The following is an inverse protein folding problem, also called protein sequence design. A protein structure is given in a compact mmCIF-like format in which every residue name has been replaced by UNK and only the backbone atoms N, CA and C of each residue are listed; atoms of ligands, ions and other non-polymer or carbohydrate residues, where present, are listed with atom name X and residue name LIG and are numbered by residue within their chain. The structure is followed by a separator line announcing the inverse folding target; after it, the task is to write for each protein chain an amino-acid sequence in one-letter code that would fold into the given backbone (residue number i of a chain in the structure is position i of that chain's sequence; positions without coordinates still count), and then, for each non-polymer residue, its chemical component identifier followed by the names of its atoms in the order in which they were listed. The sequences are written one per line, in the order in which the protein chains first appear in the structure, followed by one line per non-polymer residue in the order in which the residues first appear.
data_IF_383502509506
#
_entry.id   IF_383502509506
#
_cell.length_a   1.000
_cell.length_b   1.000
_cell.length_c   1.000
_cell.angle_alpha   90.00
_cell.angle_beta   90.00
_cell.angle_gamma   90.00
#
_symmetry.space_group_name_H-M   'P 1'
#
loop_
_entity.id
_entity.type
_entity.pdbx_description
1 polymer ?
#
# COMPACT_ATOMS: atom_id res chain seq x y z
N UNK A 1 -1.17 -27.01 9.05
CA UNK A 1 -1.08 -25.63 9.12
C UNK A 1 -2.11 -25.01 7.92
N UNK A 2 -2.85 -24.32 8.31
CA UNK A 2 -3.63 -23.30 7.35
C UNK A 2 -3.01 -22.87 6.13
N UNK A 3 -2.80 -23.80 5.01
CA UNK A 3 -2.52 -22.94 3.41
C UNK A 3 -2.71 -21.75 2.97
N UNK A 4 -2.06 -20.91 3.15
CA UNK A 4 -2.45 -19.25 2.47
C UNK A 4 -3.26 -19.39 1.62
N UNK A 5 -4.73 -19.30 1.84
CA UNK A 5 -5.68 -19.03 1.03
C UNK A 5 -5.20 -18.53 -0.51
N UNK A 6 -5.46 -18.69 -1.36
CA UNK A 6 -4.92 -18.03 -2.92
C UNK A 6 -5.56 -16.64 -2.94
N UNK A 7 -4.98 -15.65 -3.33
CA UNK A 7 -5.42 -14.76 -3.81
C UNK A 7 -4.50 -14.04 -4.88
N UNK A 8 -3.93 -14.72 -5.95
CA UNK A 8 -3.20 -14.54 -6.94
C UNK A 8 -3.00 -12.68 -7.62
N UNK A 9 -4.12 -12.04 -7.05
CA UNK A 9 -4.21 -10.79 -7.48
C UNK A 9 -3.92 -10.05 -6.91
N UNK A 10 -3.19 -8.86 -7.27
CA UNK A 10 -2.45 -7.79 -6.42
C UNK A 10 -3.70 -6.56 -5.91
N UNK A 11 -3.79 -7.05 -4.55
CA UNK A 11 -4.64 -6.01 -3.96
C UNK A 11 -3.87 -4.80 -3.86
N UNK A 12 -5.04 -3.45 -4.01
CA UNK A 12 -5.14 -2.09 -4.87
C UNK A 12 -5.24 -1.58 -2.90
N UNK A 13 -4.43 -0.43 -2.85
CA UNK A 13 -4.57 0.39 -1.67
C UNK A 13 -4.46 2.22 -2.32
N UNK A 14 -5.27 2.86 -1.58
CA UNK A 14 -5.22 4.62 -2.05
C UNK A 14 -4.32 4.87 -0.89
N UNK A 15 -2.70 5.65 -1.77
CA UNK A 15 -1.95 6.32 -1.47
C UNK A 15 -1.28 7.58 -1.95
N UNK A 16 -0.88 8.77 -1.33
CA UNK A 16 -0.52 10.23 -1.87
C UNK A 16 0.55 9.36 -2.39
N UNK A 17 1.11 9.88 -3.70
CA UNK A 17 2.42 9.19 -4.46
C UNK A 17 3.30 10.56 -4.71
N UNK A 18 4.50 10.36 -4.48
CA UNK A 18 5.44 11.54 -5.12
C UNK A 18 6.09 11.00 -5.95
N UNK A 19 6.19 11.15 -7.01
CA UNK A 19 6.81 10.84 -8.24
C UNK A 19 8.15 11.46 -9.06
N UNK A 20 8.26 12.72 -8.53
CA UNK A 20 9.16 13.57 -8.91
C UNK A 20 9.02 14.96 -7.55
N UNK A 21 10.26 15.13 -7.68
CA UNK A 21 10.55 16.16 -6.72
C UNK A 21 9.83 17.68 -7.03
N UNK A 22 9.22 18.40 -6.45
CA UNK A 22 8.28 19.79 -6.11
C UNK A 22 7.81 20.27 -4.93
N UNK A 23 7.04 21.05 -5.28
CA UNK A 23 5.79 21.45 -4.08
C UNK A 23 4.49 20.41 -4.00
N UNK A 24 3.99 21.09 -3.36
CA UNK A 24 2.79 19.56 -2.78
C UNK A 24 1.99 19.50 -3.77
N UNK A 25 1.93 20.51 -5.00
CA UNK A 25 0.74 19.71 -6.22
C UNK A 25 1.61 18.93 -6.65
N UNK A 26 3.16 18.32 -6.63
CA UNK A 26 3.44 16.94 -7.21
C UNK A 26 2.69 15.79 -6.43
N UNK A 27 2.01 16.05 -5.35
CA UNK A 27 1.17 14.73 -4.65
C UNK A 27 -0.02 14.50 -5.49
N UNK A 28 -0.11 13.48 -5.90
CA UNK A 28 -0.76 12.46 -6.14
C UNK A 28 -2.01 11.38 -5.35
N UNK A 29 -2.87 11.32 -5.29
CA UNK A 29 -3.42 10.23 -5.07
C UNK A 29 -3.93 8.91 -5.72
N UNK A 30 -2.98 8.03 -5.85
CA UNK A 30 -3.34 6.89 -6.69
C UNK A 30 -3.34 5.62 -6.09
N UNK A 31 -4.11 4.62 -6.63
CA UNK A 31 -3.78 3.04 -6.13
C UNK A 31 -2.94 2.54 -6.40
N UNK A 32 -2.54 1.92 -5.46
CA UNK A 32 -0.98 1.24 -5.43
C UNK A 32 -1.12 -0.67 -5.08
N UNK A 33 -0.01 -1.14 -4.92
CA UNK A 33 -0.09 -2.43 -4.48
C UNK A 33 -0.13 -2.41 -2.68
N UNK A 34 -1.00 -3.41 -2.55
CA UNK A 34 -0.65 -3.42 -0.73
C UNK A 34 0.43 -4.23 -0.70
N UNK A 35 1.67 -3.53 0.26
CA UNK A 35 2.41 -4.24 0.60
C UNK A 35 2.38 -5.57 1.73
N UNK A 36 3.56 -6.41 1.15
CA UNK A 36 3.27 -7.73 1.82
C UNK A 36 3.66 -7.67 2.90
N UNK A 37 3.70 -8.06 4.60
CA UNK A 37 4.25 -7.81 5.61
C UNK A 37 5.73 -9.13 5.60
N UNK A 38 6.62 -8.37 6.21
CA UNK A 38 7.76 -9.75 6.27
C UNK A 38 7.34 -10.00 7.78
N UNK A 39 8.28 -11.37 8.41
CA UNK A 39 8.08 -12.15 9.66
C UNK A 39 8.23 -10.55 10.37
N UNK A 40 8.64 -9.91 10.91
CA UNK A 40 8.25 -8.89 12.17
C UNK A 40 8.03 -7.62 12.05
N UNK A 41 7.26 -7.71 10.65
CA UNK A 41 5.77 -6.38 9.94
C UNK A 41 4.41 -7.14 10.40
N UNK A 42 3.64 -5.72 10.02
CA UNK A 42 2.14 -5.78 10.41
C UNK A 42 1.56 -4.83 9.84
N UNK A 43 0.76 -5.39 8.89
CA UNK A 43 0.14 -4.20 7.51
C UNK A 43 -1.19 -3.69 8.61
N UNK A 44 -1.42 -2.53 8.71
CA UNK A 44 -1.95 -1.42 9.45
C UNK A 44 -3.32 -0.84 8.26
N UNK A 45 -4.42 -0.74 8.79
CA UNK A 45 -5.18 0.02 8.02
C UNK A 45 -5.37 1.76 8.27
N UNK A 46 -4.65 2.81 8.03
CA UNK A 46 -4.81 3.73 8.57
C UNK A 46 -5.97 4.52 8.46
N UNK A 47 -6.26 4.99 9.52
CA UNK A 47 -7.94 5.58 9.45
C UNK A 47 -7.94 8.00 9.50
N UNK A 48 -6.59 8.14 10.05
CA UNK A 48 -5.80 9.20 9.55
C UNK A 48 -4.50 9.35 9.87
N UNK A 49 -3.96 10.23 9.54
CA UNK A 49 -2.73 10.52 9.82
C UNK A 49 -2.32 12.36 9.78
#
# INVERSE_FOLDING_TARGET
MPKPSAETEPKMMKAIVQDRYGLPDVLALRDVEVPVPTDDQLLIRVIAA
#
